data_IF_076673811109
#
_entry.id   IF_076673811109
#
_cell.length_a   1.000
_cell.length_b   1.000
_cell.length_c   1.000
_cell.angle_alpha   90.00
_cell.angle_beta   90.00
_cell.angle_gamma   90.00
#
_symmetry.space_group_name_H-M   'P 1'
#
loop_
_entity.id
_entity.type
_entity.pdbx_description
1 polymer ?
#
# COMPACT_ATOMS: atom_id res chain seq x y z
N UNK A 1 -11.26 -35.00 -10.05
CA UNK A 1 -9.80 -34.84 -10.91
C UNK A 1 -10.35 -33.41 -11.21
N UNK A 2 -8.90 -32.27 -10.84
CA UNK A 2 -9.07 -31.18 -11.10
C UNK A 2 -8.75 -31.17 -12.25
N UNK A 3 -9.37 -30.73 -13.25
CA UNK A 3 -9.62 -30.35 -14.79
C UNK A 3 -8.37 -29.35 -15.18
N UNK A 4 -7.23 -30.21 -15.38
CA UNK A 4 -6.26 -29.56 -16.08
C UNK A 4 -6.48 -28.70 -17.22
N UNK A 5 -6.81 -27.61 -16.87
CA UNK A 5 -6.31 -26.49 -17.99
C UNK A 5 -5.17 -26.61 -18.91
N UNK A 6 -5.44 -27.29 -20.26
CA UNK A 6 -4.15 -27.82 -21.13
C UNK A 6 -3.26 -26.81 -21.51
N UNK A 7 -3.58 -25.47 -21.64
CA UNK A 7 -3.34 -24.61 -21.73
C UNK A 7 -2.57 -23.56 -20.88
N UNK A 8 -2.64 -24.57 -19.59
CA UNK A 8 -2.04 -23.64 -18.60
C UNK A 8 -0.49 -23.67 -17.99
N UNK A 9 0.49 -23.12 -18.58
CA UNK A 9 1.45 -23.69 -18.31
C UNK A 9 2.11 -22.12 -17.73
N UNK A 10 3.15 -23.33 -16.97
CA UNK A 10 4.31 -22.36 -16.32
C UNK A 10 5.38 -21.73 -17.60
N UNK A 11 5.35 -20.77 -17.89
CA UNK A 11 6.15 -19.94 -19.14
C UNK A 11 7.30 -20.01 -17.97
N UNK A 12 8.39 -19.83 -19.34
CA UNK A 12 9.81 -19.17 -18.87
C UNK A 12 9.74 -17.87 -18.93
N UNK A 13 11.12 -16.82 -17.98
CA UNK A 13 10.81 -15.33 -19.12
C UNK A 13 11.15 -15.54 -20.58
N UNK A 14 11.89 -16.51 -21.26
CA UNK A 14 12.13 -16.22 -22.63
C UNK A 14 10.77 -16.72 -23.82
N UNK A 15 10.15 -17.79 -23.33
CA UNK A 15 8.89 -17.80 -23.43
C UNK A 15 7.74 -16.80 -23.32
N UNK A 16 7.50 -16.20 -22.55
CA UNK A 16 6.65 -14.71 -21.85
C UNK A 16 6.82 -13.64 -22.83
N UNK A 17 8.68 -13.27 -22.69
CA UNK A 17 9.20 -12.52 -23.82
C UNK A 17 8.65 -12.13 -25.34
N UNK A 18 8.95 -13.74 -25.34
CA UNK A 18 8.32 -14.20 -27.10
C UNK A 18 6.74 -14.45 -27.20
N UNK A 19 5.86 -14.52 -26.44
CA UNK A 19 4.70 -14.66 -26.59
C UNK A 19 4.03 -13.23 -26.43
N UNK A 20 4.25 -12.28 -25.24
CA UNK A 20 3.71 -11.26 -25.04
C UNK A 20 4.26 -9.84 -24.95
N UNK A 21 5.52 -9.89 -25.17
CA UNK A 21 6.85 -8.73 -25.26
C UNK A 21 6.69 -8.23 -23.79
N UNK A 22 6.57 -6.64 -23.67
CA UNK A 22 6.49 -5.51 -22.69
C UNK A 22 5.15 -5.72 -22.18
N UNK A 23 3.86 -6.54 -23.44
CA UNK A 23 2.44 -6.80 -22.56
C UNK A 23 2.42 -7.57 -21.21
N UNK A 24 3.37 -8.23 -20.80
CA UNK A 24 3.21 -9.18 -19.68
C UNK A 24 3.81 -8.44 -18.72
N UNK A 25 4.59 -7.25 -19.04
CA UNK A 25 5.00 -6.51 -17.64
C UNK A 25 4.28 -5.31 -17.29
N UNK A 26 2.88 -5.26 -17.82
CA UNK A 26 1.81 -4.50 -17.10
C UNK A 26 0.97 -4.87 -17.25
N UNK A 27 0.91 -6.15 -16.66
CA UNK A 27 -0.84 -6.92 -16.71
C UNK A 27 -1.65 -6.47 -15.36
N UNK A 28 -2.66 -7.15 -15.82
CA UNK A 28 -3.83 -7.57 -14.76
C UNK A 28 -3.72 -8.91 -14.39
N UNK A 29 -4.24 -9.01 -13.04
CA UNK A 29 -3.80 -10.30 -12.36
C UNK A 29 -4.67 -10.57 -11.56
N UNK A 30 -5.79 -11.74 -11.14
CA UNK A 30 -6.95 -11.87 -10.27
C UNK A 30 -5.54 -12.42 -8.79
N UNK A 31 -6.44 -12.33 -8.25
CA UNK A 31 -5.92 -13.09 -6.75
C UNK A 31 -6.14 -14.44 -6.55
N UNK A 32 -4.88 -14.98 -6.54
CA UNK A 32 -5.01 -16.56 -6.77
C UNK A 32 -5.90 -17.14 -5.42
N UNK A 33 -6.31 -16.32 -4.44
CA UNK A 33 -6.83 -17.03 -3.19
C UNK A 33 -8.40 -16.31 -3.50
N UNK A 34 -9.07 -15.43 -3.45
CA UNK A 34 -9.51 -14.77 -3.49
C UNK A 34 -10.18 -14.09 -5.14
N UNK A 35 -10.80 -14.75 -6.27
CA UNK A 35 -10.92 -14.13 -7.33
C UNK A 35 -11.83 -12.74 -7.94
N UNK A 36 -12.34 -12.15 -6.54
CA UNK A 36 -12.86 -11.09 -6.59
C UNK A 36 -12.17 -9.63 -6.26
N UNK A 37 -10.75 -10.24 -6.51
CA UNK A 37 -9.80 -9.08 -6.00
C UNK A 37 -8.93 -9.14 -7.48
N UNK A 38 -8.02 -7.93 -7.53
CA UNK A 38 -7.25 -7.99 -8.60
C UNK A 38 -6.36 -7.54 -8.33
N UNK A 39 -5.27 -7.60 -9.02
CA UNK A 39 -3.69 -6.56 -9.00
C UNK A 39 -2.93 -6.07 -9.97
N UNK A 40 -2.71 -4.82 -10.61
CA UNK A 40 -2.21 -4.75 -11.08
C UNK A 40 -0.06 -4.79 -11.02
N UNK A 41 0.34 -5.00 -12.38
CA UNK A 41 1.69 -5.04 -11.97
C UNK A 41 2.57 -4.12 -13.16
N UNK A 42 3.30 -3.07 -12.36
CA UNK A 42 4.30 -2.84 -13.50
C UNK A 42 5.59 -3.21 -13.61
N UNK A 43 6.65 -3.75 -14.34
CA UNK A 43 8.15 -3.99 -14.19
C UNK A 43 8.37 -3.41 -15.41
N UNK A 44 10.22 -2.56 -15.61
CA UNK A 44 10.55 -2.05 -15.99
C UNK A 44 10.65 -2.79 -17.47
N UNK A 45 10.60 -2.00 -18.73
CA UNK A 45 10.77 -2.73 -20.22
C UNK A 45 11.88 -3.29 -20.45
N UNK A 46 12.93 -2.93 -19.18
CA UNK A 46 14.61 -3.96 -19.46
C UNK A 46 14.25 -5.32 -18.59
N UNK A 47 13.46 -5.12 -18.16
CA UNK A 47 13.41 -6.33 -17.39
C UNK A 47 13.70 -7.53 -17.50
N UNK A 48 13.40 -8.03 -19.10
CA UNK A 48 13.95 -9.45 -19.74
C UNK A 48 15.54 -9.52 -20.10
N UNK A 49 15.98 -7.71 -20.06
CA UNK A 49 17.19 -7.71 -21.21
C UNK A 49 18.59 -7.70 -19.42
N UNK A 50 17.89 -7.62 -18.24
CA UNK A 50 18.69 -7.97 -17.50
C UNK A 50 19.40 -9.79 -17.44
N UNK A 51 20.69 -9.66 -17.15
CA UNK A 51 20.96 -11.02 -16.65
C UNK A 51 20.90 -11.22 -15.18
N UNK A 52 20.73 -10.52 -13.93
CA UNK A 52 20.52 -10.54 -12.70
C UNK A 52 19.50 -9.53 -12.32
N UNK A 53 18.26 -10.38 -12.08
CA UNK A 53 16.72 -9.94 -11.49
C UNK A 53 17.13 -9.54 -10.04
N UNK A 54 17.07 -8.08 -9.44
CA UNK A 54 17.02 -7.88 -8.31
C UNK A 54 16.36 -6.49 -8.18
N UNK A 55 15.18 -6.53 -7.91
CA UNK A 55 13.87 -5.48 -7.93
C UNK A 55 13.33 -5.92 -6.53
N UNK A 56 13.42 -4.34 -6.07
CA UNK A 56 12.81 -3.61 -4.91
C UNK A 56 11.05 -3.42 -5.44
N UNK A 57 10.32 -4.21 -4.34
CA UNK A 57 8.65 -3.96 -4.66
C UNK A 57 8.59 -2.65 -3.89
N UNK A 58 7.52 -1.91 -5.01
CA UNK A 58 6.47 -0.72 -4.87
C UNK A 58 5.35 -1.21 -4.47
N UNK A 59 4.35 -1.77 -3.44
CA UNK A 59 2.97 -1.27 -2.95
C UNK A 59 2.37 -0.21 -3.09
N UNK A 60 1.23 0.33 -4.33
CA UNK A 60 0.66 1.44 -4.29
C UNK A 60 -0.73 0.99 -4.11
N UNK A 61 -1.47 1.44 -2.96
CA UNK A 61 -2.88 1.19 -1.94
C UNK A 61 -4.05 2.70 -2.76
N UNK A 62 -4.84 2.01 -3.94
CA UNK A 62 -5.11 3.19 -4.11
C UNK A 62 -6.39 3.94 -3.31
N UNK A 63 -7.23 4.94 -3.03
CA UNK A 63 -7.94 6.05 -2.21
C UNK A 63 -9.20 5.31 -2.24
N UNK A 64 -10.51 5.96 -2.15
CA UNK A 64 -11.67 5.60 -1.74
C UNK A 64 -12.47 5.61 -3.26
N UNK A 65 -11.97 6.05 -4.52
CA UNK A 65 -12.60 6.47 -5.71
C UNK A 65 -12.11 5.12 -6.69
N UNK A 66 -10.78 4.22 -6.17
CA UNK A 66 -10.26 3.15 -6.70
C UNK A 66 -9.57 3.72 -7.88
N UNK A 67 -9.18 4.60 -8.26
CA UNK A 67 -8.74 5.61 -9.32
C UNK A 67 -7.07 5.73 -9.40
N UNK A 68 -6.52 3.77 -9.44
CA UNK A 68 -5.01 3.72 -9.33
C UNK A 68 -4.08 3.90 -10.15
N UNK A 69 -4.66 4.35 -11.46
CA UNK A 69 -4.11 4.38 -13.03
C UNK A 69 -2.94 5.86 -12.95
N UNK A 70 -3.50 7.08 -12.17
CA UNK A 70 -2.86 8.04 -11.91
C UNK A 70 -1.28 7.79 -11.09
N UNK A 71 -1.57 6.98 -10.03
CA UNK A 71 -0.55 6.98 -9.21
C UNK A 71 0.47 5.94 -10.05
N UNK A 72 -0.15 4.32 -10.58
CA UNK A 72 0.78 3.96 -11.26
C UNK A 72 1.51 4.53 -12.37
N UNK A 73 1.09 5.59 -13.04
CA UNK A 73 2.01 6.35 -14.03
C UNK A 73 2.95 7.16 -13.51
N UNK A 74 2.75 7.66 -12.40
CA UNK A 74 3.57 8.34 -11.60
C UNK A 74 4.79 7.57 -10.69
N UNK A 75 4.01 6.73 -10.59
CA UNK A 75 5.18 5.36 -10.08
C UNK A 75 6.02 4.56 -10.85
N UNK A 76 5.61 4.78 -12.42
CA UNK A 76 6.45 4.54 -13.12
C UNK A 76 7.54 4.47 -13.56
N UNK A 77 8.24 6.12 -13.78
CA UNK A 77 8.97 6.91 -13.16
C UNK A 77 10.51 6.57 -12.42
N UNK A 78 9.99 6.00 -11.50
CA UNK A 78 10.92 5.70 -10.24
C UNK A 78 10.97 4.54 -10.40
N UNK A 79 9.78 3.32 -11.12
CA UNK A 79 10.45 2.13 -11.21
C UNK A 79 11.67 1.90 -12.27
N UNK A 80 11.33 2.62 -13.07
CA UNK A 80 12.48 2.34 -14.37
C UNK A 80 13.68 2.82 -13.64
N UNK A 81 13.72 4.18 -13.03
CA UNK A 81 14.48 4.57 -12.61
C UNK A 81 15.88 3.88 -11.67
N UNK A 82 15.14 2.65 -10.69
CA UNK A 82 15.47 2.82 -9.15
C UNK A 82 15.25 1.17 -9.52
N UNK A 83 15.20 0.32 -10.51
CA UNK A 83 15.20 -1.32 -10.39
C UNK A 83 13.88 -1.52 -9.58
N UNK A 84 13.32 -1.06 -9.70
CA UNK A 84 11.38 -1.47 -8.53
C UNK A 84 10.37 -2.04 -9.60
N UNK A 85 9.90 -3.28 -9.18
CA UNK A 85 8.44 -3.65 -9.84
C UNK A 85 7.61 -2.86 -8.68
N UNK A 86 5.89 -2.42 -9.47
CA UNK A 86 5.14 -1.97 -8.64
C UNK A 86 3.72 -3.35 -8.85
N UNK A 87 3.73 -2.83 -7.60
CA UNK A 87 2.12 -4.00 -7.86
C UNK A 87 1.06 -2.90 -7.22
N UNK A 88 -0.25 -2.77 -7.93
CA UNK A 88 -1.37 -2.18 -7.45
C UNK A 88 -2.50 -2.74 -6.77
N UNK A 89 -3.09 -3.19 -5.63
CA UNK A 89 -4.10 -4.09 -5.81
C UNK A 89 -5.44 -3.02 -6.45
N UNK A 90 -6.38 -4.02 -6.46
CA UNK A 90 -8.03 -3.30 -6.53
C UNK A 90 -8.77 -4.04 -5.50
N UNK A 91 -9.44 -3.50 -4.94
CA UNK A 91 -10.34 -3.78 -3.82
C UNK A 91 -11.73 -2.95 -4.12
N UNK A 92 -12.53 -3.79 -4.87
CA UNK A 92 -13.83 -3.21 -5.25
C UNK A 92 -14.33 -2.44 -4.29
N UNK A 93 -15.61 -1.30 -4.37
CA UNK A 93 -16.33 -0.82 -3.94
C UNK A 93 -17.73 -1.81 -3.85
N UNK A 94 -18.96 -1.98 -3.18
CA UNK A 94 -19.51 -2.65 -3.36
C UNK A 94 -19.86 -3.95 -3.06
N UNK A 95 -18.36 -4.33 -1.82
CA UNK A 95 -18.10 -5.92 -2.11
C UNK A 95 -18.95 -6.83 -1.05
N UNK A 96 -19.08 -6.04 0.36
CA UNK A 96 -20.15 -6.64 1.39
C UNK A 96 -21.86 -5.73 1.10
N UNK A 97 -21.64 -4.46 0.94
CA UNK A 97 -22.79 -3.83 0.63
C UNK A 97 -22.52 -2.68 -0.40
N UNK A 98 -24.04 -2.72 -1.39
CA UNK A 98 -23.72 -1.64 -2.85
C UNK A 98 -22.93 -0.50 -3.11
N UNK A 99 -22.89 0.36 -1.37
CA UNK A 99 -22.60 1.84 -1.47
C UNK A 99 -21.24 1.41 -0.24
N UNK A 100 -20.44 0.34 -0.32
CA UNK A 100 -19.12 0.35 0.24
C UNK A 100 -18.07 -0.02 -0.28
N UNK A 101 -17.47 1.45 0.14
CA UNK A 101 -16.22 1.93 -0.26
C UNK A 101 -15.16 1.86 0.91
N UNK A 102 -15.27 1.42 1.88
CA UNK A 102 -14.56 1.88 3.11
C UNK A 102 -13.87 0.29 4.08
N UNK A 103 -14.36 -0.44 3.58
CA UNK A 103 -14.09 -1.81 4.08
C UNK A 103 -12.46 -2.49 3.91
N UNK A 104 -12.26 -2.35 2.87
CA UNK A 104 -10.78 -2.43 2.72
C UNK A 104 -9.65 -1.83 3.50
N UNK A 105 -10.72 -0.44 4.07
CA UNK A 105 -8.95 0.70 4.66
C UNK A 105 -9.28 0.14 6.51
N UNK A 106 -10.32 -1.01 6.55
CA UNK A 106 -10.26 -1.35 7.61
C UNK A 106 -9.09 -2.62 8.16
N UNK A 107 -8.62 -3.14 7.02
CA UNK A 107 -7.85 -4.38 6.80
C UNK A 107 -8.56 -5.88 7.09
N UNK A 108 -9.84 -5.85 7.78
CA UNK A 108 -10.62 -7.13 8.72
C UNK A 108 -11.47 -6.43 8.67
N UNK A 109 -12.59 -6.64 8.14
CA UNK A 109 -14.10 -6.50 7.91
C UNK A 109 -14.89 -7.49 7.42
N UNK A 110 -15.59 -7.38 7.89
CA UNK A 110 -17.04 -8.68 7.75
C UNK A 110 -16.50 -10.27 6.90
N UNK A 111 -15.38 -10.64 7.59
CA UNK A 111 -14.80 -11.88 7.46
C UNK A 111 -13.79 -11.96 6.27
N UNK A 112 -13.49 -10.88 5.48
CA UNK A 112 -12.79 -10.39 4.85
C UNK A 112 -11.49 -9.77 5.41
N UNK A 113 -10.28 -10.39 5.42
CA UNK A 113 -9.29 -10.23 5.56
C UNK A 113 -8.08 -9.77 4.42
N UNK A 114 -8.28 -8.06 4.09
CA UNK A 114 -7.91 -7.86 3.07
C UNK A 114 -6.29 -7.28 2.99
N UNK A 115 -5.48 -7.27 4.08
CA UNK A 115 -4.21 -7.36 4.54
C UNK A 115 -3.87 -8.56 4.15
N UNK A 116 -4.42 -9.86 3.94
CA UNK A 116 -3.95 -11.22 3.78
C UNK A 116 -3.94 -11.51 2.55
N UNK A 117 -5.06 -11.00 1.45
CA UNK A 117 -5.19 -11.05 0.51
C UNK A 117 -4.00 -10.38 -0.42
N UNK A 118 -3.64 -9.16 0.11
CA UNK A 118 -2.63 -8.12 -0.24
C UNK A 118 -1.69 -8.98 -0.33
N UNK A 119 -1.18 -9.95 0.51
CA UNK A 119 0.17 -10.98 0.78
C UNK A 119 -0.07 -11.80 -0.32
N UNK A 120 -0.83 -12.44 -0.59
CA UNK A 120 -1.01 -13.95 -1.74
C UNK A 120 -1.27 -13.17 -3.11
N UNK A 121 -1.22 -11.86 -2.84
CA UNK A 121 -0.98 -11.10 -4.27
C UNK A 121 0.10 -10.58 -4.34
N UNK A 122 1.38 -10.37 -3.50
CA UNK A 122 2.22 -10.03 -3.56
C UNK A 122 3.13 -11.54 -3.49
N UNK A 123 2.87 -12.70 -2.89
CA UNK A 123 3.51 -13.84 -3.36
C UNK A 123 2.94 -14.53 -4.50
N UNK A 124 1.78 -14.16 -5.08
CA UNK A 124 1.76 -14.54 -6.43
C UNK A 124 2.69 -13.92 -8.02
N UNK A 125 2.88 -12.64 -7.25
CA UNK A 125 3.99 -11.54 -8.07
C UNK A 125 5.16 -12.26 -8.20
N UNK A 126 5.56 -12.50 -6.76
CA UNK A 126 7.25 -13.33 -6.76
C UNK A 126 7.04 -14.28 -7.40
N UNK A 127 6.04 -15.23 -7.88
CA UNK A 127 6.26 -16.64 -8.67
C UNK A 127 6.05 -16.15 -10.04
N UNK A 128 5.57 -15.00 -10.49
CA UNK A 128 5.29 -14.84 -12.02
C UNK A 128 6.41 -14.08 -12.27
N UNK A 129 7.34 -13.10 -11.95
CA UNK A 129 7.95 -12.29 -11.72
C UNK A 129 9.29 -12.55 -10.91
N UNK A 130 10.37 -13.68 -11.29
CA UNK A 130 11.41 -14.00 -10.61
C UNK A 130 12.45 -12.48 -10.63
N UNK A 131 13.10 -12.79 -9.16
CA UNK A 131 14.25 -11.32 -8.67
C UNK A 131 13.43 -10.23 -8.35
N UNK A 132 11.71 -10.40 -8.23
CA UNK A 132 11.05 -9.36 -7.43
C UNK A 132 11.20 -10.11 -6.53
N UNK A 133 11.94 -8.41 -5.09
CA UNK A 133 12.02 -8.93 -3.45
C UNK A 133 10.63 -8.85 -3.16
N UNK A 134 10.01 -9.39 -2.58
CA UNK A 134 8.74 -9.53 -1.97
C UNK A 134 8.83 -9.75 -0.22
N UNK A 135 9.48 -10.19 0.34
CA UNK A 135 9.87 -9.91 1.87
C UNK A 135 9.67 -9.04 2.64
N UNK A 136 10.41 -7.83 2.06
CA UNK A 136 10.11 -6.39 2.57
C UNK A 136 9.76 -5.71 1.12
N UNK A 137 8.98 -4.81 1.46
CA UNK A 137 8.19 -4.14 0.47
C UNK A 137 8.37 -2.05 0.50
N UNK A 138 8.22 -1.47 -0.17
CA UNK A 138 7.89 -0.54 -0.03
C UNK A 138 6.43 -0.22 -0.20
N UNK A 139 5.79 1.04 0.70
CA UNK A 139 4.29 0.82 0.68
C UNK A 139 3.76 2.42 0.62
N UNK A 140 2.72 2.60 -0.46
CA UNK A 140 2.06 3.76 -0.55
C UNK A 140 0.88 3.70 -0.56
N UNK A 141 0.40 5.02 0.09
CA UNK A 141 -1.12 4.98 -0.40
C UNK A 141 -1.80 6.96 0.53
N UNK A 142 -2.85 7.37 -0.21
CA UNK A 142 -3.41 8.44 -0.10
C UNK A 142 -4.64 8.29 0.34
N UNK A 143 -4.95 8.79 1.37
CA UNK A 143 -6.60 8.82 1.74
C UNK A 143 -7.04 7.63 2.34
N UNK A 144 -8.14 7.22 1.52
CA UNK A 144 -8.48 5.70 1.84
C UNK A 144 -7.29 4.31 2.28
N UNK A 145 -6.46 4.65 0.97
CA UNK A 145 -5.34 3.71 0.86
C UNK A 145 -4.27 4.47 2.30
N UNK A 146 -4.34 5.75 2.16
CA UNK A 146 -3.17 5.86 3.66
C UNK A 146 -3.67 5.03 5.03
N UNK A 147 -4.80 5.03 5.23
CA UNK A 147 -5.79 4.70 6.39
C UNK A 147 -5.19 2.77 6.51
N UNK A 148 -5.22 2.47 4.65
CA UNK A 148 -4.89 0.90 4.78
C UNK A 148 -3.24 0.93 5.10
N UNK A 149 -2.47 2.07 4.55
CA UNK A 149 -0.81 1.67 5.04
C UNK A 149 -0.68 1.72 6.37
N UNK A 150 -0.95 2.99 6.82
CA UNK A 150 -1.21 3.08 8.46
C UNK A 150 -1.45 1.82 9.31
N UNK A 151 -2.51 1.25 8.90
CA UNK A 151 -2.97 0.01 9.73
C UNK A 151 -2.11 -1.07 9.14
N UNK A 152 -1.85 -1.30 8.15
CA UNK A 152 -0.93 -2.59 7.41
C UNK A 152 0.61 -2.59 8.27
N UNK A 153 1.22 -1.13 8.16
CA UNK A 153 2.17 -0.70 9.67
C UNK A 153 2.10 -1.61 10.72
N UNK A 154 0.72 -1.81 11.32
CA UNK A 154 0.72 -1.73 12.83
C UNK A 154 0.44 -3.90 12.50
N UNK A 155 0.04 -4.02 11.70
CA UNK A 155 -0.34 -5.39 11.43
C UNK A 155 0.74 -6.14 10.89
N UNK A 156 1.86 -5.71 9.61
CA UNK A 156 3.00 -6.47 9.23
C UNK A 156 3.79 -5.33 9.55
N UNK A 157 4.53 -5.39 10.35
CA UNK A 157 5.83 -4.01 10.07
C UNK A 157 7.09 -4.49 9.67
N UNK A 158 6.92 -6.12 10.12
CA UNK A 158 8.32 -6.91 9.23
C UNK A 158 8.15 -6.95 7.78
N UNK A 159 6.95 -6.97 7.41
CA UNK A 159 6.68 -7.31 5.86
C UNK A 159 7.64 -5.54 5.73
N UNK A 160 7.68 -4.41 5.66
CA UNK A 160 7.65 -3.32 5.30
C UNK A 160 8.99 -2.49 5.80
N UNK A 161 9.72 -2.13 4.03
CA UNK A 161 10.93 -1.44 3.99
C UNK A 161 11.05 -0.31 4.77
N UNK A 162 10.11 0.70 4.17
CA UNK A 162 9.28 1.85 4.28
C UNK A 162 8.36 2.06 3.80
N UNK A 163 7.52 2.92 4.52
CA UNK A 163 5.93 3.43 4.01
C UNK A 163 5.47 5.06 4.13
N UNK A 164 4.43 5.07 3.13
CA UNK A 164 4.09 6.68 3.05
C UNK A 164 2.59 6.85 3.09
N UNK A 165 2.68 7.48 4.70
CA UNK A 165 0.91 7.55 5.20
C UNK A 165 0.40 8.92 4.56
N UNK A 166 -0.28 8.91 3.49
CA UNK A 166 -0.67 10.24 3.06
C UNK A 166 -2.20 10.42 3.36
N UNK A 167 -2.65 11.94 4.04
CA UNK A 167 -3.77 12.12 4.20
C UNK A 167 -4.99 11.31 4.87
N UNK A 168 -4.79 10.40 5.29
CA UNK A 168 -6.03 9.41 6.02
C UNK A 168 -7.03 10.34 6.85
N UNK A 169 -8.13 9.68 6.35
CA UNK A 169 -9.32 10.66 6.79
C UNK A 169 -9.46 10.06 8.58
N UNK A 170 -9.20 8.70 9.01
CA UNK A 170 -9.22 8.13 10.19
C UNK A 170 -8.25 7.62 10.38
N UNK A 171 -6.84 8.20 10.19
CA UNK A 171 -5.70 6.99 11.18
C UNK A 171 -5.73 6.31 12.54
N UNK A 172 -4.99 5.24 12.67
CA UNK A 172 -5.00 4.53 13.58
C UNK A 172 -4.06 4.94 14.33
N UNK A 173 -4.07 5.42 15.94
CA UNK A 173 -2.82 5.85 17.00
C UNK A 173 -2.20 4.43 17.43
N UNK A 174 -1.30 4.41 18.02
CA UNK A 174 -0.95 3.99 18.70
C UNK A 174 -1.53 4.15 20.28
N UNK A 175 -2.48 4.54 20.66
CA UNK A 175 -3.70 4.14 21.61
C UNK A 175 -3.90 3.24 22.48
N UNK A 176 -3.71 2.07 23.55
CA UNK A 176 -3.63 1.29 23.97
C UNK A 176 -5.07 1.60 24.64
N UNK A 177 -5.68 2.71 25.21
CA UNK A 177 -7.12 3.32 25.71
C UNK A 177 -8.41 3.25 24.79
N UNK A 178 -7.93 3.14 23.29
CA UNK A 178 -9.37 3.63 22.36
C UNK A 178 -9.02 1.87 21.49
N UNK A 179 -10.25 1.91 21.34
CA UNK A 179 -10.40 0.48 20.22
C UNK A 179 -10.16 0.98 18.73
N UNK A 180 -10.11 -0.42 18.14
CA UNK A 180 -9.89 -0.08 16.72
C UNK A 180 -10.86 0.48 16.17
N UNK A 181 -10.99 1.31 15.28
CA UNK A 181 -9.97 1.56 14.44
C UNK A 181 -9.27 3.06 14.88
N UNK A 182 -9.39 3.78 15.64
CA UNK A 182 -8.33 5.05 16.21
C UNK A 182 -7.23 4.28 17.34
N UNK A 183 -7.69 3.57 17.80
CA UNK A 183 -6.96 2.87 18.35
C UNK A 183 -6.40 1.76 18.33
N UNK A 184 -5.95 1.07 19.25
CA UNK A 184 -5.07 -0.36 19.48
C UNK A 184 -5.54 -1.79 20.22
N UNK A 185 -6.90 -0.80 21.48
CA UNK A 185 -7.23 -1.34 22.69
C UNK A 185 -7.30 -3.46 22.01
N UNK A 186 -8.37 -3.75 20.86
CA UNK A 186 -9.12 -4.35 20.64
C UNK A 186 -8.41 -5.08 19.77
N UNK A 187 -7.40 -4.54 19.14
CA UNK A 187 -6.32 -5.02 18.09
C UNK A 187 -6.20 -6.49 17.83
N UNK A 188 -5.63 -7.33 18.85
CA UNK A 188 -6.05 -8.56 18.84
C UNK A 188 -7.33 -9.35 18.42
N UNK A 189 -8.66 -8.76 18.69
CA UNK A 189 -9.54 -9.04 18.67
C UNK A 189 -9.80 -9.02 16.84
N UNK A 190 -9.26 -8.47 15.95
CA UNK A 190 -9.54 -8.24 14.45
C UNK A 190 -7.90 -9.14 13.65
N UNK A 191 -6.99 -8.99 14.62
CA UNK A 191 -5.87 -10.06 14.14
C UNK A 191 -5.22 -11.10 14.57
N UNK A 192 -5.91 -11.18 15.69
CA UNK A 192 -5.37 -12.34 16.58
C UNK A 192 -3.97 -12.28 17.25
N UNK A 193 -3.30 -11.30 17.40
CA UNK A 193 -2.19 -10.55 18.14
C UNK A 193 -2.38 -8.88 18.57
N UNK A 194 -1.60 -9.10 19.63
CA UNK A 194 -1.07 -7.36 19.75
C UNK A 194 0.16 -6.84 18.75
N UNK A 195 -0.42 -5.55 18.65
CA UNK A 195 0.48 -4.57 18.24
C UNK A 195 1.90 -4.94 17.96
N UNK A 196 2.90 -5.75 18.04
CA UNK A 196 4.36 -5.69 17.53
C UNK A 196 5.30 -4.13 17.62
N UNK A 197 5.12 -3.34 18.70
CA UNK A 197 5.71 -1.58 18.96
C UNK A 197 7.28 -2.33 18.27
N UNK A 198 7.93 -2.67 18.93
CA UNK A 198 9.48 -3.48 18.50
C UNK A 198 10.02 -3.42 16.94
N UNK A 199 8.90 -3.92 16.47
CA UNK A 199 8.66 -4.30 15.19
C UNK A 199 8.37 -2.64 14.44
N UNK A 200 7.13 -2.25 14.57
CA UNK A 200 7.00 -1.19 13.87
C UNK A 200 8.11 0.27 14.05
N UNK A 201 8.70 0.35 15.07
CA UNK A 201 9.41 1.55 15.65
C UNK A 201 10.43 1.08 14.30
N UNK A 202 10.97 -0.33 14.05
CA UNK A 202 12.20 0.09 13.02
C UNK A 202 11.61 0.08 11.70
N UNK A 203 10.44 0.49 11.23
CA UNK A 203 9.88 1.02 10.43
C UNK A 203 9.93 1.97 9.45
N UNK A 204 11.10 2.83 8.96
CA UNK A 204 10.56 4.51 8.54
C UNK A 204 9.70 4.95 8.29
N UNK A 205 8.62 5.94 8.36
CA UNK A 205 7.47 6.33 8.20
C UNK A 205 7.01 7.68 7.71
N UNK A 206 6.48 8.00 5.91
CA UNK A 206 6.84 9.21 5.73
C UNK A 206 5.17 9.47 5.62
N UNK A 207 4.60 10.31 6.88
CA UNK A 207 3.48 10.77 6.63
C UNK A 207 3.49 12.15 6.05
N UNK A 208 2.31 12.31 5.20
CA UNK A 208 2.18 13.59 3.98
C UNK A 208 0.60 14.43 4.29
N UNK A 209 0.62 15.08 3.82
CA UNK A 209 -0.25 15.97 3.58
C UNK A 209 -0.66 17.15 3.00
N UNK A 210 -1.62 17.62 2.25
CA UNK A 210 -1.60 18.91 1.24
C UNK A 210 -2.22 20.36 2.44
N UNK A 211 -1.30 21.30 2.87
CA UNK A 211 -1.13 22.08 3.56
C UNK A 211 -3.16 22.60 3.86
N UNK A 212 -3.86 22.80 2.63
CA UNK A 212 -5.19 23.61 2.24
C UNK A 212 -5.89 22.34 2.30
N UNK A 213 -5.35 21.09 2.99
CA UNK A 213 -6.13 19.64 3.58
C UNK A 213 -7.09 19.72 4.96
N UNK A 214 -7.92 21.52 5.01
CA UNK A 214 -8.28 21.43 6.71
C UNK A 214 -9.36 21.61 6.51
N UNK A 215 -10.52 21.01 5.36
CA UNK A 215 -11.45 20.67 5.40
C UNK A 215 -12.26 20.07 6.43
N UNK A 216 -13.31 20.68 7.38
CA UNK A 216 -13.51 19.74 8.33
C UNK A 216 -13.87 18.22 8.07
N UNK A 217 -13.84 17.37 8.91
CA UNK A 217 -14.22 16.00 8.84
C UNK A 217 -15.08 15.21 9.76
N UNK A 218 -15.05 15.76 10.62
CA UNK A 218 -15.47 15.84 11.65
C UNK A 218 -15.15 15.80 12.88
N UNK A 219 -15.22 15.90 14.23
CA UNK A 219 -14.74 15.89 15.48
C UNK A 219 -14.26 14.49 16.16
N UNK A 220 -12.71 14.76 16.36
CA UNK A 220 -11.97 13.91 17.45
C UNK A 220 -10.95 14.55 18.25
N UNK A 221 -10.60 13.57 19.30
CA UNK A 221 -9.17 13.88 20.07
C UNK A 221 -7.73 14.42 19.14
N UNK A 222 -7.97 13.99 18.42
CA UNK A 222 -6.80 14.13 17.22
C UNK A 222 -7.12 15.20 16.20
N UNK A 223 -8.42 16.27 16.29
CA UNK A 223 -8.33 17.04 15.49
C UNK A 223 -9.68 16.90 14.63
N UNK A 224 -10.17 18.48 13.73
CA UNK A 224 -11.39 17.79 13.16
C UNK A 224 -10.83 18.19 11.60
N UNK A 225 -10.04 18.15 11.22
CA UNK A 225 -9.88 18.39 9.62
C UNK A 225 -8.06 17.09 9.42
N UNK A 226 -7.90 16.48 8.42
CA UNK A 226 -6.31 16.00 8.46
C UNK A 226 -5.18 16.20 8.18
N UNK A 227 -5.43 18.06 8.40
CA UNK A 227 -3.41 18.99 8.39
C UNK A 227 -3.22 18.56 9.81
N UNK A 228 -4.52 18.56 10.49
CA UNK A 228 -4.65 18.35 12.38
C UNK A 228 -4.55 16.98 12.19
N UNK A 229 -4.86 15.86 11.87
CA UNK A 229 -4.89 14.49 12.43
C UNK A 229 -3.26 14.24 11.79
N UNK A 230 -2.85 14.42 10.47
CA UNK A 230 -1.44 13.94 10.44
C UNK A 230 -0.47 14.54 11.16
N UNK A 231 -0.33 16.02 11.80
CA UNK A 231 0.12 16.25 12.86
C UNK A 231 0.47 15.49 14.38
N UNK A 232 -1.10 15.16 14.16
CA UNK A 232 -1.20 14.11 15.97
C UNK A 232 -0.52 13.36 15.47
N UNK A 233 -1.36 11.99 14.56
CA UNK A 233 -0.21 11.26 13.91
C UNK A 233 1.29 11.12 13.99
N UNK A 234 2.09 12.07 13.71
CA UNK A 234 3.50 12.00 13.67
C UNK A 234 4.03 12.17 15.05
N UNK A 235 2.89 12.75 16.01
CA UNK A 235 3.28 13.22 17.18
C UNK A 235 3.32 11.58 17.95
N UNK A 236 1.95 11.25 17.99
CA UNK A 236 1.98 9.87 18.69
C UNK A 236 2.69 8.51 18.24
N UNK A 237 3.34 9.22 16.96
CA UNK A 237 4.41 7.80 16.32
C UNK A 237 6.07 7.85 17.29
N UNK A 238 6.30 9.33 17.16
CA UNK A 238 7.13 10.14 17.40
C UNK A 238 7.36 9.99 19.07
N UNK A 239 6.21 9.96 19.95
CA UNK A 239 6.38 9.42 21.42
C UNK A 239 6.45 8.08 21.93
N UNK A 240 6.20 7.45 21.11
CA UNK A 240 6.05 5.23 20.76
C UNK A 240 7.63 5.85 20.06
N UNK A 241 8.40 6.08 20.03
CA UNK A 241 9.85 5.89 19.45
C UNK A 241 9.62 5.53 17.57
N UNK A 242 8.42 5.68 16.95
CA UNK A 242 8.73 5.49 15.70
C UNK A 242 9.37 6.58 15.06
N UNK A 243 10.06 6.52 13.88
CA UNK A 243 10.55 7.15 13.10
C UNK A 243 9.62 7.95 12.11
N UNK A 244 9.61 9.41 11.86
CA UNK A 244 8.78 9.66 11.16
C UNK A 244 8.81 10.74 10.77
N UNK A 245 8.91 11.03 9.36
CA UNK A 245 9.03 12.35 8.81
C UNK A 245 7.60 12.96 8.43
N UNK A 246 6.94 14.13 8.16
CA UNK A 246 6.08 14.82 7.74
C UNK A 246 6.27 15.35 6.69
N UNK A 247 5.82 15.64 5.58
CA UNK A 247 5.35 16.65 4.33
C UNK A 247 4.22 17.00 4.35
N UNK A 248 4.26 18.25 4.58
CA UNK A 248 2.87 19.21 4.68
C UNK A 248 3.49 19.98 2.58
N UNK A 249 2.42 19.61 1.82
CA UNK A 249 2.57 20.16 0.41
C UNK A 249 2.11 21.20 0.00
N UNK A 250 2.64 22.07 0.17
CA UNK A 250 2.17 23.62 -0.03
C UNK A 250 1.36 23.83 -0.85
N UNK A 251 0.03 24.62 -1.01
CA UNK A 251 -0.82 25.31 -2.04
C UNK A 251 -1.65 23.94 -2.41
N UNK A 252 -1.77 22.69 -1.83
CA UNK A 252 -2.52 21.65 -2.08
C UNK A 252 -3.39 21.41 -1.17
N UNK A 253 -4.74 21.08 -1.86
CA UNK A 253 -5.91 20.37 -0.95
C UNK A 253 -5.81 18.76 -1.38
N UNK A 254 -6.79 18.12 -0.66
CA UNK A 254 -6.98 16.70 -0.58
C UNK A 254 -7.18 16.03 -1.67
N UNK A 255 -7.79 16.29 -3.17
CA UNK A 255 -8.08 15.87 -4.39
C UNK A 255 -6.59 16.68 -5.59
N UNK A 256 -5.77 16.86 -4.83
CA UNK A 256 -4.53 17.61 -5.80
C UNK A 256 -3.61 17.49 -5.46
N UNK A 257 -2.27 17.42 -5.81
CA UNK A 257 -1.01 17.00 -5.84
C UNK A 257 -0.58 15.52 -5.68
N UNK A 258 -1.35 15.07 -6.62
CA UNK A 258 -0.88 13.42 -7.06
C UNK A 258 0.74 13.51 -7.18
N UNK A 259 1.19 13.91 -7.74
CA UNK A 259 2.08 13.88 -8.94
C UNK A 259 3.83 14.27 -7.43
N UNK A 260 3.25 15.23 -6.74
CA UNK A 260 3.87 15.90 -5.39
C UNK A 260 4.15 15.09 -4.35
N UNK A 261 3.08 14.03 -4.52
CA UNK A 261 2.82 12.77 -3.37
C UNK A 261 3.72 12.43 -3.48
N UNK A 262 3.67 11.42 -4.54
CA UNK A 262 4.78 10.20 -5.30
C UNK A 262 5.51 10.75 -5.44
N UNK A 263 6.21 12.05 -5.69
CA UNK A 263 7.53 12.71 -5.46
C UNK A 263 8.07 12.88 -4.11
N UNK A 264 7.11 12.94 -3.40
CA UNK A 264 7.72 13.10 -1.69
C UNK A 264 7.51 11.50 -1.19
N UNK A 265 6.59 10.73 -1.41
CA UNK A 265 6.99 9.57 -1.18
C UNK A 265 8.03 8.73 -2.08
N UNK A 266 8.76 9.10 -3.27
CA UNK A 266 9.70 8.87 -3.87
C UNK A 266 10.87 9.15 -3.19
N UNK A 267 11.33 10.49 -2.87
CA UNK A 267 12.52 10.82 -2.21
C UNK A 267 12.74 10.24 -0.77
N UNK A 268 11.92 9.75 -0.10
CA UNK A 268 11.93 9.24 1.27
C UNK A 268 12.31 7.56 1.14
N UNK A 269 11.66 6.95 0.00
CA UNK A 269 12.32 5.33 -0.32
C UNK A 269 13.31 5.71 -0.55
N UNK A 270 13.92 6.44 -1.80
CA UNK A 270 14.99 5.66 -1.82
C UNK A 270 16.33 6.24 -0.97
N UNK A 271 16.78 7.20 -0.10
CA UNK A 271 16.98 6.78 1.11
C UNK A 271 16.78 5.52 1.89
N UNK A 272 16.23 4.58 1.31
CA UNK A 272 16.05 2.65 1.93
C UNK A 272 16.04 1.57 0.94
N UNK A 273 16.76 2.11 -0.13
CA UNK A 273 16.98 1.15 -1.38
C UNK A 273 18.19 0.27 -1.13
#
# INVERSE_FOLDING_TARGET
MANQNPLATNLTLEQQKNLFGNAYLNMLWHCPTDLRFHYWVHLPDYYYDEEEHEYSLLVIIHGTGCAIEEYIKQAKELADKYHMAVLAPMFPGGLIQRDDFNSYKLLSCDGIRYDLILLDMIEDMAKRYPGVHTDQFFMFGHSGGGQFVNRFLLAHPNRLKACSIGAPGRPTFLNPDEDYFWGIRDFKDYFGYDVDLEAVKKVPVLISVGELDNKFIGDSPYGDNRVARMKSLQKNFQEHGVHTELTILLGFAHEAGEKERVQAAQKFFIQYL
#
